data_IF_317349795354
#
_entry.id   IF_317349795354
#
_cell.length_a   1.000
_cell.length_b   1.000
_cell.length_c   1.000
_cell.angle_alpha   90.00
_cell.angle_beta   90.00
_cell.angle_gamma   90.00
#
_symmetry.space_group_name_H-M   'P 1'
#
loop_
_entity.id
_entity.type
_entity.pdbx_description
1 polymer ?
#
# COMPACT_ATOMS: atom_id res chain seq x y z
N UNK A 1 -9.43 -7.68 24.02
CA UNK A 1 -9.90 -6.37 22.47
C UNK A 1 -9.64 -6.85 21.57
N UNK A 2 -10.60 -6.97 20.49
CA UNK A 2 -10.78 -7.77 19.16
C UNK A 2 -10.59 -6.83 17.98
N UNK A 3 -9.18 -6.25 18.56
CA UNK A 3 -8.99 -4.82 17.77
C UNK A 3 -7.82 -5.59 16.08
N UNK A 4 -7.77 -6.06 16.42
CA UNK A 4 -6.54 -7.17 14.78
C UNK A 4 -6.88 -7.97 13.74
N UNK A 5 -8.02 -8.15 13.61
CA UNK A 5 -8.24 -9.18 12.15
C UNK A 5 -9.00 -7.84 11.94
N UNK A 6 -9.75 -7.39 12.38
CA UNK A 6 -11.00 -6.24 11.29
C UNK A 6 -10.27 -5.09 11.34
N UNK A 7 -9.55 -4.58 11.28
CA UNK A 7 -8.79 -3.21 11.04
C UNK A 7 -7.76 -4.21 9.88
N UNK A 8 -6.78 -5.06 10.23
CA UNK A 8 -5.92 -5.79 9.36
C UNK A 8 -6.49 -6.01 8.14
N UNK A 9 -7.99 -6.68 8.11
CA UNK A 9 -8.73 -6.53 7.21
C UNK A 9 -9.42 -5.65 6.27
N UNK A 10 -9.38 -5.10 6.85
CA UNK A 10 -9.95 -3.48 6.29
C UNK A 10 -8.34 -2.84 5.26
N UNK A 11 -7.68 -2.67 6.16
CA UNK A 11 -6.17 -2.09 5.53
C UNK A 11 -6.19 -2.86 4.13
N UNK A 12 -5.92 -4.39 3.91
CA UNK A 12 -5.65 -5.13 2.81
C UNK A 12 -6.87 -4.73 1.59
N UNK A 13 -8.09 -5.09 2.50
CA UNK A 13 -9.34 -4.55 1.50
C UNK A 13 -8.94 -2.92 0.73
N UNK A 14 -8.53 -1.83 1.39
CA UNK A 14 -8.44 -0.66 0.71
C UNK A 14 -7.75 -0.76 0.30
N UNK A 15 -6.12 -1.34 0.47
CA UNK A 15 -4.91 -1.64 -0.33
C UNK A 15 -5.50 -2.00 -1.85
N UNK A 16 -6.23 -3.39 -1.33
CA UNK A 16 -6.84 -4.02 -3.18
C UNK A 16 -7.42 -3.10 -4.08
N UNK A 17 -8.49 -2.38 -3.27
CA UNK A 17 -9.13 -1.19 -4.15
C UNK A 17 -7.91 -0.28 -5.03
N UNK A 18 -7.82 0.17 -3.76
CA UNK A 18 -6.61 1.34 -4.59
C UNK A 18 -5.93 0.54 -5.89
N UNK A 19 -4.83 -0.30 -5.50
CA UNK A 19 -4.07 -0.95 -6.07
C UNK A 19 -4.74 -1.41 -7.81
N UNK A 20 -6.26 -1.87 -7.82
CA UNK A 20 -7.28 -2.00 -8.74
C UNK A 20 -7.24 -0.88 -9.89
N UNK A 21 -7.69 0.45 -8.77
CA UNK A 21 -7.69 1.65 -9.23
C UNK A 21 -6.31 2.40 -10.02
N UNK A 22 -5.83 2.22 -9.47
CA UNK A 22 -4.01 2.41 -9.52
C UNK A 22 -4.29 1.94 -11.26
N UNK A 23 -4.32 0.68 -11.36
CA UNK A 23 -3.59 -0.42 -12.41
C UNK A 23 -5.26 -0.40 -13.76
N UNK A 24 -6.10 0.97 -12.99
CA UNK A 24 -7.33 0.38 -14.40
C UNK A 24 -7.59 2.14 -15.04
N UNK A 25 -6.69 2.90 -15.11
CA UNK A 25 -6.45 3.95 -15.72
C UNK A 25 -5.58 3.84 -16.78
N UNK A 26 -5.95 3.42 -18.16
CA UNK A 26 -5.00 3.22 -19.21
C UNK A 26 -5.47 4.59 -20.17
N UNK A 27 -4.86 5.97 -19.46
CA UNK A 27 -4.71 6.76 -20.24
C UNK A 27 -3.81 6.64 -21.70
N UNK A 28 -4.44 6.93 -22.81
CA UNK A 28 -3.28 6.49 -23.83
C UNK A 28 -2.19 7.25 -24.04
N UNK A 29 -2.44 8.71 -23.44
CA UNK A 29 -1.58 9.98 -23.97
C UNK A 29 -0.10 10.37 -22.40
N UNK A 30 -0.69 9.78 -21.71
CA UNK A 30 0.01 9.58 -19.84
C UNK A 30 1.20 8.03 -20.27
N UNK A 31 1.04 7.13 -20.27
CA UNK A 31 1.48 6.00 -20.67
C UNK A 31 1.63 5.76 -19.50
N UNK A 32 2.61 4.09 -19.91
CA UNK A 32 2.67 3.34 -18.22
C UNK A 32 3.62 3.93 -17.09
N UNK A 33 4.19 5.25 -17.72
CA UNK A 33 4.78 5.89 -16.52
C UNK A 33 4.03 6.57 -15.26
N UNK A 34 2.77 6.88 -15.78
CA UNK A 34 1.50 7.45 -14.89
C UNK A 34 1.19 6.67 -14.05
N UNK A 35 0.58 5.06 -14.26
CA UNK A 35 0.28 3.87 -13.87
C UNK A 35 1.19 3.69 -12.94
N UNK A 36 2.96 3.47 -13.18
CA UNK A 36 3.47 3.14 -12.39
C UNK A 36 4.08 4.21 -10.93
N UNK A 37 3.79 5.84 -10.99
CA UNK A 37 3.41 6.57 -10.21
C UNK A 37 1.77 6.55 -9.11
N UNK A 38 1.39 5.93 -10.09
CA UNK A 38 -0.38 5.68 -9.64
C UNK A 38 -0.20 4.54 -8.35
N UNK A 39 0.71 3.54 -8.56
CA UNK A 39 0.88 2.44 -8.24
C UNK A 39 1.85 2.58 -7.01
N UNK A 40 2.43 3.49 -7.34
CA UNK A 40 3.95 3.81 -6.17
C UNK A 40 2.99 4.37 -5.00
N UNK A 41 2.53 5.78 -5.50
CA UNK A 41 1.70 5.96 -4.29
C UNK A 41 0.51 5.59 -3.60
N UNK A 42 -0.39 4.24 -4.44
CA UNK A 42 -0.82 3.45 -3.77
C UNK A 42 0.18 2.53 -2.56
N UNK A 43 0.91 1.75 -3.38
CA UNK A 43 1.84 1.42 -2.03
C UNK A 43 2.54 1.77 -0.59
N UNK A 44 2.63 3.20 -1.00
CA UNK A 44 3.28 3.92 0.38
C UNK A 44 1.67 4.54 1.00
N UNK A 45 0.88 5.14 0.45
CA UNK A 45 -0.26 4.86 1.09
C UNK A 45 -0.80 3.47 1.71
N UNK A 46 -0.96 2.23 1.30
CA UNK A 46 -1.00 0.87 1.98
C UNK A 46 -0.04 0.93 3.23
N UNK A 47 1.59 0.96 2.87
CA UNK A 47 2.65 1.01 4.10
C UNK A 47 2.11 1.80 5.13
N UNK A 48 1.74 3.23 5.03
CA UNK A 48 1.46 4.33 6.21
C UNK A 48 0.18 3.96 7.09
N UNK A 49 -0.63 3.16 6.30
CA UNK A 49 -1.84 2.58 7.35
C UNK A 49 -1.43 1.52 7.55
N UNK A 50 -0.51 0.75 6.97
CA UNK A 50 -0.32 -0.48 8.01
C UNK A 50 1.23 -0.15 9.01
N UNK A 51 1.56 0.71 9.03
CA UNK A 51 2.36 1.30 9.84
C UNK A 51 1.67 2.11 11.10
N UNK A 52 1.15 2.43 10.87
CA UNK A 52 -0.05 3.46 12.05
C UNK A 52 -1.06 2.18 12.54
N UNK A 53 -1.52 1.50 12.11
CA UNK A 53 -2.36 -0.03 13.07
C UNK A 53 -1.26 0.00 13.64
N UNK A 54 -0.24 -0.60 13.52
CA UNK A 54 0.76 -0.83 14.33
C UNK A 54 1.27 -0.46 15.28
N UNK A 55 1.09 0.90 15.53
CA UNK A 55 1.75 1.90 16.61
C UNK A 55 0.66 1.83 17.14
N UNK A 56 -0.98 1.71 17.44
CA UNK A 56 -2.10 1.63 18.11
C UNK A 56 -1.99 -0.14 18.69
N UNK A 57 -1.02 -0.96 18.55
CA UNK A 57 -1.15 -2.16 18.62
C UNK A 57 0.12 -2.89 19.80
N UNK A 58 -0.28 -2.75 20.89
CA UNK A 58 0.56 -3.54 21.52
C UNK A 58 1.19 -4.58 21.71
N UNK A 59 2.14 -4.75 20.73
CA UNK A 59 2.77 -6.53 20.51
C UNK A 59 3.76 -6.49 19.02
N UNK A 60 4.35 -7.89 19.14
CA UNK A 60 5.29 -7.74 18.00
C UNK A 60 5.02 -8.22 16.61
N UNK A 61 4.77 -7.34 15.31
CA UNK A 61 3.92 -7.26 14.38
C UNK A 61 4.85 -8.17 13.34
N UNK A 62 4.73 -8.94 12.42
CA UNK A 62 5.39 -8.91 11.18
C UNK A 62 5.09 -7.97 10.15
N UNK A 63 3.94 -6.89 9.96
CA UNK A 63 3.73 -6.27 9.36
C UNK A 63 4.95 -4.51 9.09
N UNK A 64 5.89 -5.18 9.74
CA UNK A 64 6.85 -3.89 10.11
C UNK A 64 7.78 -4.10 8.61
N UNK A 65 8.17 -5.48 8.56
CA UNK A 65 8.88 -5.85 7.58
C UNK A 65 7.69 -5.97 5.51
N UNK A 66 6.44 -6.02 6.25
CA UNK A 66 5.68 -5.66 5.06
C UNK A 66 5.81 -3.85 4.41
N UNK A 67 5.95 -3.04 5.55
CA UNK A 67 5.93 -2.00 5.23
C UNK A 67 7.26 -1.72 4.44
N UNK A 68 8.53 -2.44 4.84
CA UNK A 68 9.71 -1.81 4.15
C UNK A 68 9.30 -2.44 2.90
N UNK A 69 8.84 -3.35 2.59
CA UNK A 69 8.53 -4.38 1.51
C UNK A 69 7.53 -3.59 0.40
N UNK A 70 6.82 -2.97 0.81
CA UNK A 70 5.75 -1.87 -0.01
C UNK A 70 6.47 -1.03 -0.33
N UNK A 71 7.39 0.15 0.62
CA UNK A 71 7.91 1.12 0.38
C UNK A 71 9.02 0.85 -0.70
N UNK A 72 9.63 -0.18 -0.68
CA UNK A 72 10.65 -0.46 -1.41
C UNK A 72 10.31 -1.05 -3.06
N UNK A 73 9.17 -1.94 -3.04
CA UNK A 73 8.38 -1.96 -4.24
C UNK A 73 7.76 -0.52 -5.06
N UNK A 74 7.28 0.11 -4.07
CA UNK A 74 7.12 1.49 -4.58
C UNK A 74 8.01 2.40 -4.69
N UNK A 75 9.36 2.50 -4.47
CA UNK A 75 10.81 2.86 -4.50
C UNK A 75 10.75 2.77 -6.19
N UNK A 76 11.06 1.43 -6.15
CA UNK A 76 11.80 0.49 -7.15
C UNK A 76 10.70 1.13 -8.71
N UNK A 77 9.38 1.37 -8.76
CA UNK A 77 8.21 1.77 -9.86
C UNK A 77 8.79 3.23 -9.75
N UNK A 78 9.09 4.07 -9.13
CA UNK A 78 9.29 5.31 -9.02
C UNK A 78 10.52 5.80 -9.74
N UNK A 79 12.16 4.72 -9.49
CA UNK A 79 12.95 5.00 -9.76
C UNK A 79 12.90 3.89 -11.62
N UNK A 80 12.22 4.75 -12.28
CA UNK A 80 12.63 4.49 -14.07
C UNK A 80 11.40 5.38 -14.53
#
# INVERSE_FOLDING_TARGET
>A
MSVNEYEASLVIRSGAELLVSASSDPRPDEGYAAVKANMSQALELIAQALATFEAGVAGTSRSTGWVQDLRGVADDLGEK
#
